data_IF_922090462536
#
_entry.id   IF_922090462536
#
_cell.length_a   1.000
_cell.length_b   1.000
_cell.length_c   1.000
_cell.angle_alpha   90.00
_cell.angle_beta   90.00
_cell.angle_gamma   90.00
#
_symmetry.space_group_name_H-M   'P 1'
#
loop_
_entity.id
_entity.type
_entity.pdbx_description
1 polymer ?
#
# COMPACT_ATOMS: atom_id res chain seq x y z
N UNK A 1 -16.41 -2.98 -6.56
CA UNK A 1 -16.14 -1.46 -6.97
C UNK A 1 -14.79 -2.13 -7.79
N UNK A 2 -14.39 -1.97 -9.02
CA UNK A 2 -13.92 -2.00 -9.96
C UNK A 2 -12.37 -1.56 -10.01
N UNK A 3 -11.74 -0.94 -9.34
CA UNK A 3 -10.86 0.06 -8.85
C UNK A 3 -9.65 -0.22 -7.84
N UNK A 4 -8.66 -0.40 -8.71
CA UNK A 4 -7.46 -0.60 -7.42
C UNK A 4 -6.49 0.45 -7.36
N UNK A 5 -5.45 0.67 -6.34
CA UNK A 5 -4.63 1.07 -5.87
C UNK A 5 -3.49 1.47 -7.04
N UNK A 6 -3.03 1.84 -7.14
CA UNK A 6 -1.32 1.83 -8.09
C UNK A 6 -0.22 2.36 -7.06
N UNK A 7 0.77 1.24 -6.86
CA UNK A 7 1.90 1.71 -5.91
C UNK A 7 2.52 2.84 -6.48
N UNK A 8 3.21 3.56 -6.15
CA UNK A 8 3.96 4.53 -7.17
C UNK A 8 5.41 3.91 -7.44
N UNK A 9 5.84 3.12 -6.79
CA UNK A 9 6.97 2.97 -6.57
C UNK A 9 7.17 1.45 -7.96
N UNK A 10 6.04 1.18 -8.06
CA UNK A 10 5.83 -0.23 -9.10
C UNK A 10 5.36 -0.11 -10.31
N UNK A 11 5.00 1.20 -10.21
CA UNK A 11 3.87 1.62 -11.27
C UNK A 11 3.03 0.77 -11.96
N UNK A 12 1.83 0.32 -10.81
CA UNK A 12 1.03 -1.29 -11.20
C UNK A 12 0.23 -1.40 -9.83
N UNK A 13 -1.06 -1.68 -10.59
CA UNK A 13 -2.08 -1.95 -9.56
C UNK A 13 -2.20 -3.38 -8.83
N UNK A 14 -2.09 -2.82 -7.67
CA UNK A 14 -1.58 -3.69 -6.42
C UNK A 14 -2.58 -3.57 -5.06
N UNK A 15 -3.04 -4.76 -4.30
CA UNK A 15 -3.68 -4.88 -3.26
C UNK A 15 -2.62 -4.55 -2.25
N UNK A 16 -2.98 -3.30 -1.32
CA UNK A 16 -2.54 -2.93 -0.17
C UNK A 16 -2.45 -4.18 0.96
N UNK A 17 -1.29 -4.53 1.22
CA UNK A 17 -1.70 -5.11 3.10
C UNK A 17 -1.99 -3.75 4.24
N UNK A 18 -2.62 -3.90 5.04
CA UNK A 18 -2.73 -2.80 6.32
C UNK A 18 -1.37 -3.73 7.47
N UNK A 19 -0.84 -2.16 7.97
CA UNK A 19 0.34 -2.20 8.86
C UNK A 19 0.17 -1.14 9.95
N UNK A 20 0.86 -1.17 10.86
CA UNK A 20 1.23 -0.17 12.00
C UNK A 20 2.28 0.58 11.56
N UNK A 21 2.70 1.88 11.96
CA UNK A 21 3.85 2.26 12.07
C UNK A 21 4.15 2.38 13.86
N UNK A 22 5.32 2.75 14.04
CA UNK A 22 5.74 2.72 15.33
C UNK A 22 4.79 3.70 16.40
N UNK A 23 4.37 4.79 15.69
CA UNK A 23 2.83 5.81 15.84
C UNK A 23 1.70 5.35 16.17
N UNK A 24 1.53 4.05 15.82
CA UNK A 24 0.34 3.37 16.05
C UNK A 24 -0.65 3.97 14.88
N UNK A 25 -0.57 4.34 13.52
CA UNK A 25 -1.30 4.66 12.71
C UNK A 25 -1.24 3.56 11.47
N UNK A 26 -2.19 3.30 11.25
CA UNK A 26 -2.66 2.48 10.27
C UNK A 26 -2.48 3.07 9.02
N UNK A 27 -1.34 2.27 8.08
CA UNK A 27 -1.07 2.35 6.77
C UNK A 27 -1.05 1.21 6.08
N UNK A 28 -1.20 2.03 4.04
CA UNK A 28 -1.59 1.02 3.81
C UNK A 28 0.24 0.58 3.00
N UNK A 29 0.57 -0.87 3.00
CA UNK A 29 1.54 -1.12 2.28
C UNK A 29 1.48 -1.77 0.77
N UNK A 30 1.93 -1.78 -0.12
CA UNK A 30 2.35 -2.77 -1.29
C UNK A 30 2.73 -3.83 -1.26
N UNK A 31 2.12 -5.00 -1.03
CA UNK A 31 2.36 -6.43 -1.32
C UNK A 31 3.44 -6.74 -1.74
N UNK A 32 3.56 -5.98 -3.09
CA UNK A 32 5.05 -6.21 -4.08
C UNK A 32 6.18 -5.69 -3.52
N UNK A 33 6.38 -4.70 -3.03
CA UNK A 33 7.73 -4.26 -3.20
C UNK A 33 8.25 -3.59 -1.15
N UNK A 34 6.64 -3.88 -0.65
CA UNK A 34 6.66 -3.50 0.69
C UNK A 34 6.88 -1.82 0.88
N UNK A 35 6.18 -1.12 0.10
CA UNK A 35 6.56 0.32 0.07
C UNK A 35 4.99 0.95 0.59
N UNK A 36 5.25 2.04 1.52
CA UNK A 36 3.97 2.42 1.74
C UNK A 36 3.06 3.32 0.80
N UNK A 37 1.81 3.13 0.75
CA UNK A 37 0.77 3.48 -0.46
C UNK A 37 -0.20 4.59 0.46
N UNK A 38 0.16 5.45 0.11
CA UNK A 38 -0.67 6.60 0.90
C UNK A 38 -1.79 6.99 0.51
#
# INVERSE_FOLDING_TARGET
SNVMLVCPKCDQPTRPKFDFLSDGKKVRICRKCGEMIL
#
